data_IF_917984723425
#
_entry.id   IF_917984723425
#
_cell.length_a   1.000
_cell.length_b   1.000
_cell.length_c   1.000
_cell.angle_alpha   90.00
_cell.angle_beta   90.00
_cell.angle_gamma   90.00
#
_symmetry.space_group_name_H-M   'P 1'
#
loop_
_entity.id
_entity.type
_entity.pdbx_description
1 polymer ?
#
# COMPACT_ATOMS: atom_id res chain seq x y z
N UNK A 1 -155.16 -45.62 -41.54
CA UNK A 1 -154.37 -45.92 -40.35
C UNK A 1 -152.85 -46.48 -40.51
N UNK A 2 -152.44 -46.74 -41.80
CA UNK A 2 -151.12 -47.11 -41.81
C UNK A 2 -150.56 -46.61 -42.57
N UNK A 3 -150.50 -45.18 -43.10
CA UNK A 3 -148.92 -44.59 -43.38
C UNK A 3 -148.69 -43.70 -41.53
N UNK A 4 -149.56 -43.43 -40.97
CA UNK A 4 -148.63 -42.86 -39.27
C UNK A 4 -148.22 -44.01 -38.82
N UNK A 5 -148.09 -45.83 -39.15
CA UNK A 5 -146.98 -46.40 -38.21
C UNK A 5 -146.01 -46.52 -39.30
N UNK A 6 -145.88 -46.37 -40.65
CA UNK A 6 -144.66 -46.02 -41.50
C UNK A 6 -143.74 -45.25 -40.99
N UNK A 7 -144.26 -43.91 -40.69
CA UNK A 7 -143.51 -43.50 -40.09
C UNK A 7 -142.87 -43.18 -38.89
N UNK A 8 -143.40 -44.07 -37.74
CA UNK A 8 -143.04 -44.00 -36.98
C UNK A 8 -142.15 -44.93 -36.34
N UNK A 9 -141.64 -45.99 -37.98
CA UNK A 9 -140.85 -46.99 -38.51
C UNK A 9 -139.92 -46.60 -38.39
N UNK A 10 -139.83 -45.43 -39.66
CA UNK A 10 -138.69 -44.60 -40.25
C UNK A 10 -138.33 -43.93 -39.17
N UNK A 11 -138.90 -43.08 -37.99
CA UNK A 11 -138.00 -41.93 -37.17
C UNK A 11 -137.33 -43.22 -36.11
N UNK A 12 -137.96 -44.47 -36.20
CA UNK A 12 -137.50 -45.63 -34.63
C UNK A 12 -135.96 -46.01 -35.69
N UNK A 13 -135.94 -46.60 -36.91
CA UNK A 13 -134.82 -46.61 -37.48
C UNK A 13 -133.84 -45.26 -38.02
N UNK A 14 -134.43 -44.21 -38.14
CA UNK A 14 -133.29 -43.18 -37.89
C UNK A 14 -132.73 -42.99 -36.32
N UNK A 15 -133.67 -43.05 -35.31
CA UNK A 15 -132.75 -43.28 -34.11
C UNK A 15 -132.24 -44.08 -33.93
N UNK A 16 -132.22 -45.17 -34.02
CA UNK A 16 -131.10 -46.66 -34.17
C UNK A 16 -129.86 -46.24 -35.12
N UNK A 17 -129.97 -45.72 -36.00
CA UNK A 17 -129.04 -45.16 -36.93
C UNK A 17 -128.21 -43.77 -35.93
N UNK A 18 -128.50 -42.88 -35.32
CA UNK A 18 -128.04 -41.91 -35.18
C UNK A 18 -127.65 -42.68 -33.77
N UNK A 19 -127.74 -43.16 -32.94
CA UNK A 19 -127.50 -44.15 -31.51
C UNK A 19 -126.39 -45.08 -31.97
N UNK A 20 -126.15 -45.61 -33.42
CA UNK A 20 -124.90 -46.60 -34.17
C UNK A 20 -124.00 -45.60 -33.86
N UNK A 21 -123.90 -44.79 -35.11
CA UNK A 21 -123.06 -43.55 -34.87
C UNK A 21 -122.60 -42.88 -33.96
N UNK A 22 -123.27 -42.61 -32.83
CA UNK A 22 -122.81 -41.67 -31.29
C UNK A 22 -122.45 -43.11 -30.89
N UNK A 23 -122.40 -44.01 -30.85
CA UNK A 23 -121.35 -45.30 -30.23
C UNK A 23 -120.13 -45.28 -30.78
N UNK A 24 -120.44 -45.43 -32.08
CA UNK A 24 -118.95 -45.70 -32.96
C UNK A 24 -118.11 -44.16 -32.76
N UNK A 25 -118.51 -43.23 -32.79
CA UNK A 25 -117.66 -42.07 -32.65
C UNK A 25 -117.04 -42.28 -30.81
N UNK A 26 -117.94 -42.47 -30.23
CA UNK A 26 -117.76 -42.24 -28.82
C UNK A 26 -116.05 -43.26 -28.82
N UNK A 27 -116.68 -44.47 -29.57
CA UNK A 27 -115.52 -45.79 -29.40
C UNK A 27 -114.10 -45.02 -30.18
N UNK A 28 -114.35 -44.67 -31.23
CA UNK A 28 -113.16 -43.84 -31.90
C UNK A 28 -112.48 -43.07 -30.96
N UNK A 29 -112.90 -42.28 -30.68
CA UNK A 29 -112.49 -40.99 -29.52
C UNK A 29 -111.56 -41.80 -28.67
N UNK A 30 -112.44 -42.50 -27.81
CA UNK A 30 -112.20 -43.40 -26.42
C UNK A 30 -110.66 -44.11 -26.60
N UNK A 31 -110.88 -44.87 -28.11
CA UNK A 31 -109.09 -45.36 -28.50
C UNK A 31 -108.16 -44.40 -28.85
N UNK A 32 -108.72 -43.37 -29.90
CA UNK A 32 -107.66 -42.16 -29.40
C UNK A 32 -106.91 -41.94 -28.47
N UNK A 33 -107.89 -41.52 -27.91
CA UNK A 33 -107.62 -40.96 -26.29
C UNK A 33 -106.66 -41.83 -25.30
N UNK A 34 -106.91 -42.95 -25.63
CA UNK A 34 -106.18 -44.00 -25.04
C UNK A 34 -104.91 -44.16 -25.76
N UNK A 35 -104.53 -44.51 -27.05
CA UNK A 35 -103.65 -44.16 -28.15
C UNK A 35 -102.86 -43.16 -27.62
N UNK A 36 -103.15 -42.05 -27.40
CA UNK A 36 -102.13 -40.41 -27.34
C UNK A 36 -101.99 -40.60 -25.90
N UNK A 37 -102.76 -40.97 -24.57
CA UNK A 37 -102.25 -41.37 -23.19
C UNK A 37 -101.17 -42.45 -23.29
N UNK A 38 -100.44 -43.82 -24.07
CA UNK A 38 -99.67 -44.05 -23.93
C UNK A 38 -98.52 -43.56 -24.61
N UNK A 39 -98.72 -42.66 -25.88
CA UNK A 39 -97.86 -42.01 -26.21
C UNK A 39 -96.91 -40.98 -25.05
N UNK A 40 -98.12 -40.19 -24.63
CA UNK A 40 -97.60 -39.16 -23.73
C UNK A 40 -97.16 -40.09 -22.16
N UNK A 41 -97.53 -41.05 -21.91
CA UNK A 41 -96.46 -42.01 -21.18
C UNK A 41 -95.33 -42.04 -21.50
N UNK A 42 -95.10 -42.65 -22.77
CA UNK A 42 -93.77 -43.39 -23.22
C UNK A 42 -92.72 -42.06 -22.69
N UNK A 43 -93.39 -40.85 -23.62
CA UNK A 43 -92.50 -39.51 -23.47
C UNK A 43 -92.07 -39.50 -22.15
N UNK A 44 -93.00 -39.69 -21.26
CA UNK A 44 -92.79 -39.28 -20.11
C UNK A 44 -91.34 -39.90 -19.20
N UNK A 45 -92.10 -41.28 -19.39
CA UNK A 45 -90.69 -42.21 -19.01
C UNK A 45 -89.22 -41.70 -19.33
N UNK A 46 -89.43 -41.32 -20.82
CA UNK A 46 -87.98 -40.80 -21.51
C UNK A 46 -87.47 -40.14 -20.50
N UNK A 47 -88.17 -38.83 -20.48
CA UNK A 47 -87.83 -37.74 -20.13
C UNK A 47 -87.54 -37.99 -18.37
N UNK A 48 -87.89 -39.17 -17.65
CA UNK A 48 -87.82 -39.03 -16.41
C UNK A 48 -86.37 -39.64 -16.33
N UNK A 49 -85.91 -40.47 -17.43
CA UNK A 49 -84.69 -41.54 -17.80
C UNK A 49 -83.72 -40.46 -17.65
N UNK A 50 -83.51 -39.51 -18.55
CA UNK A 50 -82.95 -38.34 -18.65
C UNK A 50 -82.76 -36.97 -17.61
N UNK A 51 -83.82 -37.17 -17.32
CA UNK A 51 -83.96 -36.06 -15.75
C UNK A 51 -82.90 -36.98 -14.89
N UNK A 52 -82.88 -38.31 -14.33
CA UNK A 52 -81.60 -39.02 -14.10
C UNK A 52 -80.78 -38.80 -14.16
N UNK A 53 -80.64 -39.01 -15.30
CA UNK A 53 -78.74 -38.63 -16.23
C UNK A 53 -78.13 -37.79 -15.60
N UNK A 54 -78.98 -36.59 -15.87
CA UNK A 54 -78.53 -35.25 -16.01
C UNK A 54 -78.21 -34.97 -14.24
N UNK A 55 -79.30 -35.82 -13.14
CA UNK A 55 -78.91 -35.82 -11.73
C UNK A 55 -77.65 -36.50 -11.49
N UNK A 56 -77.15 -37.70 -12.06
CA UNK A 56 -76.07 -38.41 -11.62
C UNK A 56 -74.83 -37.33 -12.29
N UNK A 57 -74.85 -36.70 -13.46
CA UNK A 57 -73.83 -35.77 -13.67
C UNK A 57 -74.10 -34.60 -13.04
N UNK A 58 -74.66 -33.89 -12.82
CA UNK A 58 -74.54 -32.27 -11.50
C UNK A 58 -73.81 -33.16 -10.31
N UNK A 59 -74.02 -34.19 -9.79
CA UNK A 59 -73.65 -35.07 -8.68
C UNK A 59 -71.93 -34.76 -9.08
N UNK A 60 -71.40 -35.62 -10.13
CA UNK A 60 -70.51 -35.83 -10.19
C UNK A 60 -69.50 -34.48 -10.24
N UNK A 61 -70.16 -33.81 -10.91
CA UNK A 61 -69.82 -32.25 -11.54
C UNK A 61 -69.74 -31.37 -9.96
N UNK A 62 -70.67 -31.35 -9.54
CA UNK A 62 -70.32 -30.81 -7.66
C UNK A 62 -69.33 -31.59 -7.08
N UNK A 63 -69.10 -32.97 -6.82
CA UNK A 63 -68.16 -33.52 -6.47
C UNK A 63 -66.77 -33.36 -6.73
N UNK A 64 -66.25 -33.18 -7.85
CA UNK A 64 -64.91 -32.17 -8.75
C UNK A 64 -65.25 -31.09 -8.45
N UNK A 65 -66.13 -30.05 -8.59
CA UNK A 65 -65.89 -28.44 -8.21
C UNK A 65 -65.07 -28.52 -6.68
N UNK A 66 -66.00 -29.28 -5.96
CA UNK A 66 -65.75 -29.26 -4.27
C UNK A 66 -64.11 -30.10 -3.70
N UNK A 67 -63.56 -30.78 -4.90
CA UNK A 67 -62.36 -31.19 -5.07
C UNK A 67 -61.31 -30.32 -5.47
N UNK A 68 -61.63 -29.55 -6.81
CA UNK A 68 -61.14 -28.29 -7.28
C UNK A 68 -60.70 -27.35 -6.37
N UNK A 69 -61.86 -26.96 -5.64
CA UNK A 69 -62.01 -25.83 -4.17
C UNK A 69 -61.06 -26.27 -3.25
N UNK A 70 -60.61 -27.30 -2.52
CA UNK A 70 -59.71 -27.97 -1.69
C UNK A 70 -58.35 -27.88 -2.54
N UNK A 71 -58.50 -27.80 -3.13
CA UNK A 71 -56.99 -27.48 -4.16
C UNK A 71 -56.27 -26.12 -4.38
N UNK A 72 -57.53 -25.55 -4.63
CA UNK A 72 -57.21 -24.27 -4.90
C UNK A 72 -57.15 -23.40 -3.36
N UNK A 73 -57.41 -23.99 -2.03
CA UNK A 73 -56.99 -23.41 -1.07
C UNK A 73 -55.67 -24.10 -0.20
N UNK A 74 -55.09 -25.24 -1.01
CA UNK A 74 -54.14 -25.84 -0.40
C UNK A 74 -52.87 -25.12 -1.24
N UNK A 75 -53.25 -24.59 -2.36
CA UNK A 75 -52.27 -23.84 -3.57
C UNK A 75 -52.13 -22.30 -2.39
N UNK A 76 -53.40 -21.78 -2.45
CA UNK A 76 -53.33 -20.32 -1.58
C UNK A 76 -51.76 -20.39 -0.25
N UNK A 77 -52.93 -21.40 0.52
CA UNK A 77 -52.03 -21.42 1.84
C UNK A 77 -50.35 -21.54 1.18
N UNK A 78 -50.12 -22.60 0.29
CA UNK A 78 -48.45 -22.91 -0.07
C UNK A 78 -48.23 -21.01 -0.33
N UNK A 79 -48.91 -20.37 -0.96
CA UNK A 79 -48.38 -19.14 -1.74
C UNK A 79 -48.50 -18.04 -0.96
N UNK A 80 -49.14 -17.96 0.13
CA UNK A 80 -49.27 -17.09 1.26
C UNK A 80 -47.40 -17.93 2.52
N UNK A 81 -47.56 -19.07 2.41
CA UNK A 81 -46.30 -19.26 3.29
C UNK A 81 -44.75 -18.77 2.44
N UNK A 82 -45.21 -19.13 1.09
CA UNK A 82 -43.61 -18.72 0.13
C UNK A 82 -43.26 -16.88 0.28
N UNK A 83 -44.39 -16.33 0.17
CA UNK A 83 -44.79 -15.28 0.35
C UNK A 83 -44.09 -14.51 1.44
N UNK A 84 -44.34 -15.60 2.86
CA UNK A 84 -43.80 -15.27 4.22
C UNK A 84 -42.14 -15.44 4.13
N UNK A 85 -42.02 -16.26 3.64
CA UNK A 85 -40.29 -17.03 3.98
C UNK A 85 -39.48 -15.92 2.50
N UNK A 86 -40.24 -15.26 1.49
CA UNK A 86 -39.92 -14.52 0.65
C UNK A 86 -39.25 -13.26 1.57
N UNK A 87 -39.79 -13.06 2.36
CA UNK A 87 -39.88 -11.16 3.16
C UNK A 87 -39.20 -11.63 4.51
N UNK A 88 -38.63 -12.32 4.80
CA UNK A 88 -37.90 -13.50 5.84
C UNK A 88 -36.34 -13.07 5.15
N UNK A 89 -36.00 -13.95 4.20
CA UNK A 89 -35.31 -13.77 2.97
C UNK A 89 -34.78 -12.54 2.91
N UNK A 90 -35.44 -11.04 2.64
CA UNK A 90 -35.91 -10.04 2.13
C UNK A 90 -34.83 -9.75 3.54
N UNK A 91 -35.19 -9.35 4.46
CA UNK A 91 -34.77 -8.70 5.93
C UNK A 91 -33.38 -9.26 5.93
N UNK A 92 -33.28 -10.84 5.56
CA UNK A 92 -31.53 -11.28 5.87
C UNK A 92 -30.66 -10.59 5.12
N UNK A 93 -31.44 -10.93 3.59
CA UNK A 93 -30.75 -10.09 2.87
C UNK A 93 -29.97 -8.40 2.98
N UNK A 94 -31.06 -7.55 3.60
CA UNK A 94 -30.08 -6.53 3.87
C UNK A 94 -30.13 -6.07 5.13
N UNK A 95 -29.98 -7.12 5.87
CA UNK A 95 -29.27 -7.19 6.95
C UNK A 95 -28.02 -7.26 7.50
N UNK A 96 -27.43 -8.83 6.02
CA UNK A 96 -26.21 -8.67 5.66
C UNK A 96 -25.52 -7.57 5.12
N UNK A 97 -26.01 -7.19 3.93
CA UNK A 97 -25.64 -6.12 3.06
C UNK A 97 -24.96 -4.81 3.75
N UNK A 98 -25.84 -4.59 5.50
CA UNK A 98 -25.93 -3.74 6.18
C UNK A 98 -24.63 -4.10 6.82
N UNK A 99 -24.00 -5.28 7.67
CA UNK A 99 -23.24 -5.87 8.09
C UNK A 99 -21.74 -5.87 7.48
N UNK A 100 -21.89 -6.35 6.23
CA UNK A 100 -20.91 -5.97 4.88
C UNK A 100 -20.38 -4.52 4.80
N UNK A 101 -21.00 -3.29 4.87
CA UNK A 101 -20.32 -1.84 4.42
C UNK A 101 -20.22 -1.84 5.79
N UNK A 102 -20.54 -2.21 7.19
CA UNK A 102 -20.28 -2.08 8.45
C UNK A 102 -18.95 -2.20 8.64
N UNK A 103 -18.28 -4.07 8.41
CA UNK A 103 -17.10 -4.60 7.73
C UNK A 103 -16.40 -3.80 7.54
N UNK A 104 -16.77 -3.42 6.03
CA UNK A 104 -15.50 -2.65 5.05
C UNK A 104 -15.60 -1.14 5.08
N UNK A 105 -16.50 -0.69 6.05
CA UNK A 105 -15.86 0.29 6.89
C UNK A 105 -14.49 0.46 8.06
N UNK A 106 -15.31 -0.35 8.86
CA UNK A 106 -14.42 -0.66 9.44
C UNK A 106 -12.80 -0.98 9.07
N UNK A 107 -12.83 -1.37 7.99
CA UNK A 107 -11.44 -2.33 7.55
C UNK A 107 -10.82 -1.07 6.85
N UNK A 108 -10.93 0.34 7.25
CA UNK A 108 -10.15 1.44 6.78
C UNK A 108 -9.15 1.81 7.47
N UNK A 109 -9.63 1.98 8.87
CA UNK A 109 -8.47 2.58 9.64
C UNK A 109 -7.76 1.73 10.06
N UNK A 110 -7.52 0.23 10.13
CA UNK A 110 -6.22 -0.72 10.27
C UNK A 110 -5.83 -0.55 8.78
N UNK A 111 -6.21 0.18 7.42
CA UNK A 111 -5.44 -0.44 6.35
C UNK A 111 -4.60 1.19 6.44
N UNK A 112 -4.84 2.55 6.61
CA UNK A 112 -4.56 3.36 7.04
C UNK A 112 -3.22 2.82 8.31
N UNK A 113 -3.82 3.04 9.37
CA UNK A 113 -2.67 2.73 10.28
C UNK A 113 -1.58 1.72 9.74
N UNK A 114 -1.63 0.83 9.43
CA UNK A 114 -0.36 -0.12 8.41
C UNK A 114 0.20 0.60 7.88
N UNK A 115 -0.49 1.28 6.53
CA UNK A 115 0.51 2.40 5.97
C UNK A 115 0.80 3.18 6.51
N UNK A 116 0.51 4.17 7.68
CA UNK A 116 1.61 4.69 8.56
C UNK A 116 2.53 3.97 9.05
N UNK A 117 2.55 3.20 10.15
CA UNK A 117 3.43 1.85 10.03
C UNK A 117 4.55 1.59 9.02
N UNK A 118 4.29 0.97 8.17
CA UNK A 118 5.47 1.15 7.08
C UNK A 118 6.13 2.14 6.44
N UNK A 119 5.61 3.53 6.43
CA UNK A 119 6.06 4.37 6.43
C UNK A 119 7.13 5.02 7.60
N UNK A 120 6.77 4.30 8.48
CA UNK A 120 7.89 4.71 9.99
C UNK A 120 8.67 3.87 10.19
N UNK A 121 8.16 2.20 9.60
CA UNK A 121 9.11 1.65 9.21
C UNK A 121 10.52 1.78 8.11
N UNK A 122 10.27 2.12 6.92
CA UNK A 122 10.90 2.63 5.70
C UNK A 122 12.00 3.76 6.49
N UNK A 123 11.52 4.91 7.00
CA UNK A 123 12.10 5.79 7.61
C UNK A 123 13.25 5.72 8.93
N UNK A 124 12.32 4.58 9.55
CA UNK A 124 14.13 3.86 10.67
C UNK A 124 15.13 3.41 9.71
N UNK A 125 14.45 2.63 8.67
CA UNK A 125 15.68 1.37 8.16
C UNK A 125 16.73 2.48 7.45
N UNK A 126 15.78 3.55 6.88
CA UNK A 126 16.93 4.93 5.93
C UNK A 126 17.56 5.02 7.31
N UNK A 127 17.90 5.62 8.17
CA UNK A 127 18.23 5.99 9.70
C UNK A 127 19.23 4.97 10.14
N UNK A 128 18.85 3.99 9.72
CA UNK A 128 19.97 2.60 10.19
C UNK A 128 21.00 2.64 9.14
N UNK A 129 20.35 2.52 7.54
CA UNK A 129 21.29 2.97 6.88
C UNK A 129 22.80 4.28 7.05
N UNK A 130 21.70 4.90 7.42
CA UNK A 130 23.23 6.26 7.02
C UNK A 130 24.04 6.08 8.64
N UNK A 131 23.41 5.03 9.68
CA UNK A 131 24.49 5.20 11.16
C UNK A 131 25.14 4.08 10.58
N UNK A 132 24.82 3.23 9.61
CA UNK A 132 25.86 1.95 9.27
C UNK A 132 27.12 2.69 8.52
N UNK A 133 26.53 3.68 7.67
CA UNK A 133 27.28 4.80 7.10
C UNK A 133 28.55 4.81 7.70
N UNK A 134 28.12 6.22 8.65
CA UNK A 134 28.61 6.57 9.32
C UNK A 134 29.42 5.80 10.66
N UNK A 135 29.39 5.09 11.08
CA UNK A 135 30.18 3.64 11.69
C UNK A 135 31.38 3.00 11.02
N UNK A 136 30.76 2.76 9.48
CA UNK A 136 32.07 2.41 8.82
C UNK A 136 32.79 3.29 8.23
N UNK A 137 32.68 4.56 7.99
CA UNK A 137 33.46 6.04 8.10
C UNK A 137 34.23 6.13 9.43
N UNK A 138 33.81 6.34 10.38
CA UNK A 138 34.69 6.51 11.76
C UNK A 138 35.47 4.99 11.93
N UNK A 139 35.57 3.62 11.73
CA UNK A 139 35.86 2.52 11.63
C UNK A 139 37.43 2.82 10.78
N UNK A 140 36.72 3.30 9.54
CA UNK A 140 37.90 3.85 8.69
C UNK A 140 38.93 5.25 9.01
N UNK A 141 38.34 5.89 9.72
CA UNK A 141 38.98 6.84 10.34
C UNK A 141 40.02 6.34 11.60
N UNK A 142 39.80 5.67 12.20
CA UNK A 142 40.26 4.35 13.76
C UNK A 142 41.87 4.37 12.91
N UNK A 143 41.39 3.14 12.03
CA UNK A 143 42.34 2.34 11.17
C UNK A 143 43.52 3.58 11.01
N UNK A 144 43.08 4.63 10.21
CA UNK A 144 43.82 5.72 9.51
C UNK A 144 44.60 6.42 10.73
N UNK A 145 44.12 6.83 12.13
CA UNK A 145 44.57 7.42 12.70
C UNK A 145 45.28 6.43 13.69
N UNK A 146 45.44 5.22 13.93
CA UNK A 146 45.83 3.90 14.34
C UNK A 146 47.27 4.31 13.59
N UNK A 147 47.23 4.17 12.20
CA UNK A 147 48.34 4.06 11.28
C UNK A 147 49.51 5.29 11.43
N UNK A 148 48.58 6.20 11.65
CA UNK A 148 49.25 7.59 11.30
C UNK A 148 50.31 7.68 13.13
N UNK A 149 49.73 7.05 14.03
CA UNK A 149 49.74 7.37 15.23
C UNK A 149 51.52 6.07 15.20
N UNK A 150 51.41 5.04 14.73
CA UNK A 150 52.49 3.88 14.17
C UNK A 150 53.58 5.04 13.05
N UNK A 151 53.09 5.32 12.48
CA UNK A 151 54.24 5.97 11.43
C UNK A 151 54.91 7.38 12.68
N UNK A 152 54.32 8.28 13.43
CA UNK A 152 54.73 8.93 14.23
C UNK A 152 55.87 8.58 15.42
N UNK A 153 55.17 7.18 15.63
CA UNK A 153 56.13 6.08 17.07
C UNK A 153 57.65 5.82 16.37
N UNK A 154 57.23 5.54 15.16
CA UNK A 154 58.79 4.95 14.51
C UNK A 154 59.14 6.06 13.75
N UNK A 155 58.82 7.73 13.46
CA UNK A 155 59.94 8.92 13.38
C UNK A 155 60.34 9.26 14.43
N UNK A 156 59.91 9.64 15.28
CA UNK A 156 60.56 10.08 16.84
C UNK A 156 60.34 8.48 17.71
N UNK A 157 61.57 7.49 16.97
CA UNK A 157 62.44 6.50 17.79
C UNK A 157 63.50 7.32 18.59
N UNK A 158 63.67 6.61 19.51
CA UNK A 158 64.36 6.95 20.98
C UNK A 158 66.00 6.84 20.20
N UNK A 159 66.20 6.55 19.20
CA UNK A 159 67.48 6.23 18.57
C UNK A 159 67.65 7.41 17.85
N UNK A 160 66.71 7.80 16.81
CA UNK A 160 66.71 9.41 16.09
C UNK A 160 66.66 10.81 17.03
N UNK A 161 66.26 10.52 18.09
CA UNK A 161 66.46 11.73 19.50
C UNK A 161 67.67 11.73 19.73
N UNK A 162 68.51 10.41 19.96
CA UNK A 162 69.77 10.33 20.50
C UNK A 162 70.49 10.43 19.26
N UNK A 163 70.45 10.25 17.77
CA UNK A 163 71.30 10.67 17.17
C UNK A 163 71.08 11.74 16.54
N UNK A 164 69.95 12.74 17.15
CA UNK A 164 69.85 13.93 17.56
C UNK A 164 70.64 14.77 18.29
N UNK A 165 70.54 14.09 19.82
CA UNK A 165 71.01 14.44 20.66
C UNK A 165 72.82 14.47 20.52
N UNK A 166 72.89 13.67 19.70
CA UNK A 166 74.49 13.35 19.64
C UNK A 166 74.95 14.36 18.39
N UNK A 167 74.29 14.80 17.70
CA UNK A 167 75.05 15.56 16.37
C UNK A 167 74.87 17.26 16.85
N UNK A 168 73.74 17.60 18.11
CA UNK A 168 73.61 18.67 18.83
C UNK A 168 75.08 18.79 19.59
N UNK A 169 75.28 17.79 20.16
CA UNK A 169 76.18 17.81 21.38
C UNK A 169 77.64 17.62 20.17
N UNK A 170 77.78 17.04 18.95
CA UNK A 170 78.75 17.41 18.21
C UNK A 170 79.15 18.79 17.70
N UNK A 171 77.81 19.73 17.90
CA UNK A 171 77.70 21.07 17.23
C UNK A 171 78.72 21.74 17.72
N UNK A 172 77.75 21.99 19.90
CA UNK A 172 78.27 22.64 20.54
C UNK A 172 79.76 22.32 20.61
N UNK A 173 80.10 21.57 20.72
CA UNK A 173 81.74 20.55 21.27
C UNK A 173 82.25 21.29 19.58
N UNK A 174 81.97 21.45 18.40
CA UNK A 174 82.82 21.74 17.48
C UNK A 174 83.01 23.66 17.43
N UNK A 175 81.82 24.16 18.16
CA UNK A 175 81.75 25.58 17.93
C UNK A 175 81.60 25.65 19.18
N UNK A 176 82.17 25.19 20.11
CA UNK A 176 82.64 25.40 21.47
C UNK A 176 83.40 26.94 21.83
N UNK A 177 84.42 27.31 20.95
CA UNK A 177 85.17 28.50 21.15
C UNK A 177 84.48 29.72 20.48
N UNK A 178 83.56 29.51 19.89
CA UNK A 178 83.06 30.58 19.04
C UNK A 178 81.65 30.88 20.15
N UNK A 179 80.80 29.79 20.70
CA UNK A 179 80.18 30.19 21.62
C UNK A 179 80.52 30.43 22.67
N UNK A 180 81.89 30.23 23.12
CA UNK A 180 82.46 30.64 24.23
C UNK A 180 82.51 32.14 24.03
N UNK A 181 83.54 32.10 23.48
CA UNK A 181 84.01 33.91 23.03
C UNK A 181 82.57 34.60 23.06
N UNK A 182 81.53 34.30 21.98
CA UNK A 182 80.39 35.11 22.20
C UNK A 182 79.60 35.55 23.50
N UNK A 183 79.87 34.16 24.65
CA UNK A 183 78.75 34.30 25.38
C UNK A 183 79.72 34.85 26.64
N UNK A 184 80.77 34.78 26.34
CA UNK A 184 81.83 35.28 27.96
C UNK A 184 82.66 36.67 27.35
N UNK A 185 82.06 37.32 26.81
CA UNK A 185 83.05 38.09 26.08
C UNK A 185 81.69 39.89 26.97
N UNK A 186 82.85 40.06 27.73
CA UNK A 186 81.97 41.39 28.58
C UNK A 186 82.28 42.68 27.76
N UNK A 187 82.74 42.81 26.67
CA UNK A 187 82.87 43.80 25.91
C UNK A 187 82.71 43.70 24.72
N UNK A 188 82.13 44.31 23.85
CA UNK A 188 81.99 44.06 22.18
C UNK A 188 82.54 44.38 21.23
N UNK A 189 83.50 43.07 21.16
CA UNK A 189 84.78 43.02 20.39
C UNK A 189 84.58 43.00 18.70
N UNK A 190 84.38 43.90 18.11
CA UNK A 190 84.44 43.81 16.66
C UNK A 190 84.82 42.71 15.90
N UNK A 191 86.31 42.17 16.14
CA UNK A 191 86.87 41.52 15.39
C UNK A 191 85.96 39.58 15.67
N UNK A 192 84.86 39.53 16.74
CA UNK A 192 84.56 38.76 17.00
C UNK A 192 83.81 38.44 16.39
N UNK A 193 82.43 39.67 16.03
CA UNK A 193 81.76 39.65 15.36
C UNK A 193 82.03 39.44 13.49
N UNK A 194 83.32 40.18 13.12
CA UNK A 194 83.99 39.86 12.12
C UNK A 194 84.00 38.37 11.53
N UNK A 195 84.53 37.74 12.80
CA UNK A 195 84.89 36.01 12.31
C UNK A 195 83.63 35.32 12.58
N UNK A 196 82.60 35.63 13.43
CA UNK A 196 81.56 35.24 13.51
C UNK A 196 80.51 35.07 12.37
N UNK A 197 80.63 35.75 12.06
CA UNK A 197 79.72 36.45 10.59
C UNK A 197 80.55 35.73 9.70
N UNK A 198 81.77 35.76 9.22
CA UNK A 198 82.56 34.73 8.40
C UNK A 198 82.09 33.23 8.20
N UNK A 199 82.28 33.16 9.34
CA UNK A 199 82.21 31.71 10.23
C UNK A 199 80.42 30.54 9.41
N UNK A 200 79.62 31.93 9.55
CA UNK A 200 78.32 31.79 9.75
C UNK A 200 78.37 31.76 7.79
N UNK A 201 78.52 32.26 7.22
CA UNK A 201 78.41 32.34 5.61
C UNK A 201 79.18 31.84 4.64
N UNK A 202 80.59 30.99 5.19
CA UNK A 202 81.55 30.78 4.57
C UNK A 202 82.53 31.70 3.95
N UNK A 203 82.13 32.61 3.16
CA UNK A 203 82.69 33.94 2.38
C UNK A 203 82.14 34.83 2.59
N UNK A 204 82.52 36.21 3.05
CA UNK A 204 81.65 37.34 3.03
C UNK A 204 82.56 38.41 2.63
N UNK A 205 81.97 39.44 1.36
CA UNK A 205 82.54 40.76 0.78
C UNK A 205 82.98 41.63 1.56
N UNK A 206 83.88 42.71 1.66
CA UNK A 206 84.30 43.19 2.97
C UNK A 206 83.55 44.81 2.89
N UNK A 207 82.66 45.13 1.91
CA UNK A 207 81.64 45.71 1.61
C UNK A 207 80.12 45.74 2.40
N UNK A 208 79.70 45.02 2.09
CA UNK A 208 78.49 43.93 3.07
C UNK A 208 79.03 43.95 4.58
N UNK A 209 80.05 43.32 4.80
CA UNK A 209 80.90 43.30 6.42
C UNK A 209 80.36 44.65 6.98
N UNK A 210 81.12 45.86 6.33
CA UNK A 210 80.92 46.81 6.65
C UNK A 210 79.56 47.80 7.55
N UNK A 211 78.98 47.32 6.45
CA UNK A 211 77.38 47.79 6.99
C UNK A 211 76.42 46.64 8.15
N UNK A 212 77.22 45.55 8.28
CA UNK A 212 76.80 44.91 9.60
C UNK A 212 77.10 44.77 10.69
N UNK A 213 78.54 45.23 11.24
CA UNK A 213 79.17 45.76 11.92
C UNK A 213 78.85 47.08 12.74
N UNK A 214 78.54 47.29 14.28
CA UNK A 214 78.19 48.47 14.88
C UNK A 214 79.59 49.72 15.24
N UNK A 215 80.92 49.51 13.99
CA UNK A 215 81.83 50.31 14.00
C UNK A 215 81.99 50.85 12.86
N UNK A 216 82.44 52.44 13.53
CA UNK A 216 82.55 52.83 11.66
C UNK A 216 83.53 52.07 10.48
N UNK A 217 83.47 52.49 9.50
CA UNK A 217 83.43 51.65 8.29
C UNK A 217 85.02 51.78 8.11
N UNK A 218 85.47 53.18 8.34
CA UNK A 218 87.10 53.15 8.43
C UNK A 218 87.65 51.97 9.61
N UNK A 219 86.80 52.15 10.90
CA UNK A 219 88.09 50.87 12.01
C UNK A 219 87.36 49.78 11.38
N UNK A 220 86.46 49.19 11.09
CA UNK A 220 86.20 48.03 10.27
C UNK A 220 87.25 47.49 9.26
N UNK A 221 87.26 48.63 7.90
CA UNK A 221 88.39 48.04 7.65
C UNK A 221 90.08 48.36 8.13
N UNK A 222 90.50 48.87 8.73
CA UNK A 222 91.12 48.51 9.37
C UNK A 222 91.79 47.51 10.57
N UNK A 223 90.82 46.70 11.29
CA UNK A 223 90.92 45.59 11.65
C UNK A 223 90.68 44.51 11.16
N UNK A 224 89.59 44.48 9.72
CA UNK A 224 90.10 43.44 8.95
C UNK A 224 91.27 43.35 8.37
N UNK A 225 91.86 44.36 8.24
CA UNK A 225 93.75 44.37 7.25
C UNK A 225 94.29 43.76 8.39
N UNK A 226 94.39 44.30 9.82
CA UNK A 226 94.70 43.56 10.77
C UNK A 226 95.07 42.31 11.11
N UNK A 227 93.78 41.88 10.98
CA UNK A 227 93.64 40.27 11.06
C UNK A 227 93.77 39.07 10.26
N UNK A 228 93.68 40.57 8.63
CA UNK A 228 94.65 39.60 7.38
C UNK A 228 96.28 39.35 7.65
N UNK A 229 96.52 40.46 7.88
CA UNK A 229 97.97 40.48 7.77
C UNK A 229 98.98 39.74 9.23
N UNK A 230 97.44 39.67 10.40
CA UNK A 230 97.65 38.28 11.20
C UNK A 230 97.29 37.11 11.16
N UNK A 231 97.37 36.99 10.07
CA UNK A 231 96.61 35.62 9.34
C UNK A 231 95.37 34.97 9.73
N UNK A 232 95.06 35.72 10.28
CA UNK A 232 93.25 35.10 11.08
C UNK A 232 92.59 35.26 10.07
N UNK A 233 92.09 35.68 8.88
CA UNK A 233 91.33 35.63 7.59
C UNK A 233 92.36 35.83 6.72
N UNK A 234 91.82 35.30 5.38
CA UNK A 234 92.46 35.54 3.53
C UNK A 234 91.56 36.96 3.43
N UNK A 235 92.18 38.07 2.72
CA UNK A 235 91.57 38.97 2.59
C UNK A 235 92.17 39.24 1.07
N UNK A 236 91.18 38.99 -0.02
CA UNK A 236 91.60 39.22 -1.51
C UNK A 236 91.42 40.27 -2.09
N UNK A 237 92.67 40.98 -1.89
CA UNK A 237 92.63 42.59 -2.54
C UNK A 237 91.95 42.77 -3.31
N UNK A 238 91.90 41.99 -4.79
CA UNK A 238 91.54 42.24 -6.04
C UNK A 238 89.72 41.55 -5.92
N UNK A 239 89.56 41.10 -5.35
CA UNK A 239 88.19 41.01 -5.15
C UNK A 239 87.02 41.57 -3.95
N UNK A 240 87.71 41.39 -2.93
CA UNK A 240 87.44 42.34 -1.45
C UNK A 240 86.61 40.98 -0.99
N UNK A 241 87.03 39.73 -1.28
CA UNK A 241 86.59 38.29 -0.30
C UNK A 241 87.32 38.48 0.61
N UNK A 242 86.64 38.19 1.80
CA UNK A 242 87.10 37.83 3.15
C UNK A 242 86.74 36.42 3.07
N UNK A 243 87.35 35.07 3.47
CA UNK A 243 87.31 33.71 3.57
C UNK A 243 88.59 33.82 5.42
N UNK A 244 87.51 32.40 5.76
CA UNK A 244 88.91 32.28 6.87
C UNK A 244 89.92 31.22 5.97
N UNK A 245 90.77 30.84 6.43
CA UNK A 245 92.09 30.58 5.90
C UNK A 245 92.16 28.61 5.49
#
# INVERSE_FOLDING_TARGET
>A
MSSNLNDILGSIEQLEKYFDEYQQTIQKNGELIVQNLKLTWKKMKLEQYNIKILEEKIETQNSELTGLEIKSEDLIKKLENLKSSKNDLQSKVTEAKGSFERVKDALKSPKIELENLLSKLNSVNEKIALKESDNSQLDQKKIDNENREKQLRTMYTEEKMQDLDFKLKQLKRNNYFTSFLIENSEEEISEVDIIATIMAQGSCNLDELKDLLSVPPIMAVRTIKQLAVKGIIKLDEDSNVITMP
#
